data_IF_584799504656
#
_entry.id   IF_584799504656
#
_cell.length_a   1.000
_cell.length_b   1.000
_cell.length_c   1.000
_cell.angle_alpha   90.00
_cell.angle_beta   90.00
_cell.angle_gamma   90.00
#
_symmetry.space_group_name_H-M   'P 1'
#
loop_
_entity.id
_entity.type
_entity.pdbx_description
1 polymer ?
#
# COMPACT_ATOMS: atom_id res chain seq x y z
N UNK A 1 3.08 11.11 19.75
CA UNK A 1 4.29 11.38 19.42
C UNK A 1 4.52 11.73 17.53
N UNK A 2 4.73 12.16 17.14
CA UNK A 2 4.69 12.12 14.97
C UNK A 2 5.75 10.92 15.18
N UNK A 3 5.85 10.54 13.67
CA UNK A 3 6.98 9.72 13.05
C UNK A 3 8.23 10.41 13.74
N UNK A 4 9.08 9.77 13.97
CA UNK A 4 10.85 9.91 14.75
C UNK A 4 11.46 11.12 13.58
N UNK A 5 11.57 12.26 13.79
CA UNK A 5 12.41 13.28 12.05
C UNK A 5 13.27 12.29 12.17
N UNK A 6 13.86 11.43 12.41
CA UNK A 6 14.95 10.83 11.58
C UNK A 6 14.19 9.87 10.40
N UNK A 7 13.48 9.28 10.64
CA UNK A 7 12.24 8.56 9.05
C UNK A 7 11.99 9.13 8.36
N UNK A 8 11.38 10.36 8.39
CA UNK A 8 10.80 12.05 7.96
C UNK A 8 12.27 12.16 6.78
N UNK A 9 13.80 12.38 7.64
CA UNK A 9 14.49 13.09 6.86
C UNK A 9 14.87 11.68 5.76
N UNK A 10 15.01 10.27 6.45
CA UNK A 10 15.33 9.63 5.59
C UNK A 10 13.89 9.24 4.39
N UNK A 11 12.92 9.35 4.36
CA UNK A 11 11.92 9.38 3.13
C UNK A 11 12.55 11.04 2.77
N UNK A 12 12.66 11.78 2.93
CA UNK A 12 13.17 13.17 1.79
C UNK A 12 14.62 12.44 1.12
N UNK A 13 15.79 12.33 1.83
CA UNK A 13 16.38 11.61 0.92
C UNK A 13 16.41 10.75 -0.10
N UNK A 14 15.59 10.01 0.63
CA UNK A 14 15.36 8.64 -0.39
C UNK A 14 14.83 9.22 -1.88
N UNK A 15 13.72 10.05 -1.30
CA UNK A 15 12.44 10.84 -2.40
C UNK A 15 13.55 11.68 -3.86
N UNK A 16 14.70 12.42 -2.76
CA UNK A 16 15.64 13.10 -3.78
C UNK A 16 16.19 12.83 -4.68
N UNK A 17 16.84 11.46 -4.18
CA UNK A 17 18.00 10.38 -4.56
C UNK A 17 16.90 9.84 -5.75
N UNK A 18 15.64 9.19 -5.56
CA UNK A 18 14.59 8.46 -6.59
C UNK A 18 14.45 9.84 -7.59
N UNK A 19 14.26 10.77 -7.62
CA UNK A 19 13.98 11.83 -8.28
C UNK A 19 14.92 12.35 -9.06
N UNK A 20 16.50 11.89 -8.78
CA UNK A 20 17.20 12.30 -9.85
C UNK A 20 17.61 11.25 -10.73
N UNK A 21 17.43 10.25 -10.43
CA UNK A 21 17.78 9.04 -10.94
C UNK A 21 16.87 8.01 -11.63
N UNK A 22 15.31 8.54 -11.75
CA UNK A 22 13.86 8.34 -12.36
C UNK A 22 14.30 8.73 -14.40
N UNK A 23 15.15 10.23 -14.29
CA UNK A 23 15.28 11.11 -15.13
C UNK A 23 15.97 9.98 -16.55
N UNK A 24 15.05 9.75 -17.81
CA UNK A 24 15.62 9.05 -18.77
C UNK A 24 15.36 7.67 -17.99
N UNK A 25 14.67 7.26 -17.24
CA UNK A 25 14.59 5.86 -16.81
C UNK A 25 13.21 5.41 -16.43
N UNK A 26 12.26 6.18 -17.43
CA UNK A 26 10.58 6.48 -16.95
C UNK A 26 10.19 4.86 -17.50
N UNK A 27 10.61 4.01 -18.55
CA UNK A 27 10.22 2.79 -19.29
C UNK A 27 10.57 1.80 -18.01
N UNK A 28 12.09 1.86 -17.63
CA UNK A 28 12.20 1.06 -17.03
C UNK A 28 11.14 0.96 -14.68
N UNK A 29 10.90 2.31 -14.82
CA UNK A 29 9.72 2.05 -13.71
C UNK A 29 8.56 1.66 -14.15
N UNK A 30 8.08 1.97 -15.39
CA UNK A 30 6.49 1.42 -15.92
C UNK A 30 6.80 -0.02 -15.81
N UNK A 31 8.16 -0.76 -16.50
CA UNK A 31 8.16 -1.96 -16.04
C UNK A 31 7.87 -2.90 -14.83
N UNK A 32 8.96 -1.65 -13.80
CA UNK A 32 8.73 -2.44 -12.24
C UNK A 32 7.56 -2.22 -11.68
N UNK A 33 6.78 -1.63 -12.02
CA UNK A 33 5.54 -0.76 -11.54
C UNK A 33 4.68 -2.28 -11.95
N UNK A 34 4.29 -2.30 -13.45
CA UNK A 34 3.79 -3.38 -13.66
C UNK A 34 3.60 -4.77 -13.57
N UNK A 35 5.25 -5.17 -13.10
CA UNK A 35 5.46 -6.64 -12.74
C UNK A 35 4.94 -6.63 -10.89
N UNK A 36 5.09 -5.43 -10.75
CA UNK A 36 4.33 -5.08 -8.95
C UNK A 36 2.86 -5.31 -9.00
N UNK A 37 2.27 -4.81 -9.72
CA UNK A 37 0.79 -4.99 -10.00
C UNK A 37 0.01 -6.33 -9.26
N UNK A 38 0.70 -7.59 -9.69
CA UNK A 38 -0.03 -9.13 -9.50
C UNK A 38 -0.37 -9.15 -7.45
N UNK A 39 1.53 -8.70 -7.11
CA UNK A 39 1.66 -8.36 -5.72
C UNK A 39 0.83 -7.99 -4.73
N UNK A 40 0.76 -6.18 -5.27
CA UNK A 40 -0.07 -5.48 -4.51
C UNK A 40 -1.45 -6.18 -4.67
N UNK A 41 -2.03 -6.62 -5.66
CA UNK A 41 -3.76 -7.07 -5.48
C UNK A 41 -3.39 -8.32 -4.84
N UNK A 42 -2.61 -9.38 -5.37
CA UNK A 42 -2.96 -10.36 -4.11
C UNK A 42 -2.42 -9.91 -2.28
N UNK A 43 -2.12 -8.79 -2.24
CA UNK A 43 -1.75 -9.00 -0.68
C UNK A 43 -2.89 -8.10 -0.17
N UNK A 44 -3.48 -7.56 -1.13
CA UNK A 44 -4.76 -6.31 -0.45
C UNK A 44 -5.95 -7.69 -1.21
N UNK A 45 -5.81 -8.20 -1.72
CA UNK A 45 -6.93 -8.64 -2.06
C UNK A 45 -6.76 -10.23 -0.27
N UNK A 46 -5.91 -10.89 -0.36
CA UNK A 46 -5.22 -11.93 1.22
C UNK A 46 -5.79 -10.97 2.33
N UNK A 47 -5.54 -9.62 2.71
CA UNK A 47 -5.98 -8.76 3.72
C UNK A 47 -7.67 -8.82 4.09
N UNK A 48 -8.33 -8.87 2.94
CA UNK A 48 -9.73 -9.45 3.00
C UNK A 48 -10.27 -10.43 2.59
N UNK A 49 -9.52 -11.64 3.13
CA UNK A 49 -9.37 -12.79 3.05
C UNK A 49 -9.61 -14.20 1.95
N UNK A 50 -8.93 -13.35 0.47
CA UNK A 50 -9.69 -14.08 -0.49
C UNK A 50 -8.09 -15.08 -0.68
N UNK A 51 -8.99 -15.58 -1.15
CA UNK A 51 -8.25 -17.57 -0.95
C UNK A 51 -6.75 -17.58 -2.26
N UNK A 52 -6.59 -16.62 -2.95
CA UNK A 52 -5.81 -16.80 -4.32
C UNK A 52 -4.69 -16.34 -3.78
N UNK A 53 -3.35 -17.46 -4.13
CA UNK A 53 -1.81 -17.15 -4.36
C UNK A 53 -1.35 -16.12 -4.79
N UNK A 54 -0.53 -16.00 -4.69
CA UNK A 54 0.76 -14.76 -5.87
C UNK A 54 0.58 -15.47 -6.95
N UNK A 55 0.72 -16.78 -6.91
CA UNK A 55 1.15 -17.44 -8.40
C UNK A 55 -0.37 -17.07 -8.84
N UNK A 56 -1.61 -17.47 -8.69
CA UNK A 56 -2.55 -17.65 -8.99
C UNK A 56 -2.90 -16.08 -9.84
N UNK A 57 -2.75 -15.11 -8.61
CA UNK A 57 -2.89 -13.65 -8.98
C UNK A 57 -2.43 -13.42 -10.39
N UNK A 58 -1.25 -13.67 -10.26
CA UNK A 58 0.10 -13.20 -11.49
C UNK A 58 -0.86 -14.08 -13.01
N UNK A 59 -1.45 -15.14 -12.63
CA UNK A 59 -1.66 -15.90 -13.98
C UNK A 59 -3.12 -15.21 -14.61
N UNK A 60 -3.72 -15.32 -13.77
CA UNK A 60 -5.17 -14.53 -13.67
C UNK A 60 -5.09 -13.00 -14.32
N UNK A 61 -4.45 -12.44 -14.07
CA UNK A 61 -3.77 -10.89 -14.65
C UNK A 61 -3.11 -11.08 -16.01
N UNK A 62 -1.97 -12.04 -16.09
CA UNK A 62 -0.95 -11.80 -17.22
C UNK A 62 -1.66 -12.64 -18.37
N UNK A 63 -2.23 -14.15 -17.68
CA UNK A 63 -1.96 -14.84 -18.58
C UNK A 63 -3.65 -15.25 -18.99
N UNK A 64 -4.83 -14.58 -18.14
CA UNK A 64 -5.98 -14.69 -18.23
C UNK A 64 -6.42 -16.23 -18.05
N UNK A 65 -5.71 -17.26 -17.01
CA UNK A 65 -5.78 -18.44 -16.65
C UNK A 65 -6.48 -18.68 -15.18
N UNK A 66 -7.13 -19.49 -14.78
CA UNK A 66 -7.51 -20.17 -13.53
C UNK A 66 -6.78 -21.06 -13.30
N UNK A 67 -5.79 -21.92 -12.77
CA UNK A 67 -5.20 -23.29 -12.48
C UNK A 67 -6.12 -24.26 -11.76
N UNK A 68 -7.33 -23.39 -10.69
CA UNK A 68 -8.28 -24.66 -10.04
C UNK A 68 -9.72 -23.86 -10.28
N UNK A 69 -10.35 -24.67 -9.02
CA UNK A 69 -11.83 -24.37 -9.34
C UNK A 69 -11.50 -23.17 -7.76
N UNK A 70 -12.16 -21.73 -8.46
CA UNK A 70 -11.81 -20.80 -7.70
C UNK A 70 -13.29 -20.07 -7.84
N UNK A 71 -13.90 -19.10 -6.76
CA UNK A 71 -15.08 -18.52 -6.83
C UNK A 71 -14.79 -16.99 -8.24
N UNK A 72 -15.78 -17.47 -8.97
CA UNK A 72 -15.61 -15.96 -9.92
C UNK A 72 -15.43 -14.75 -9.41
N UNK A 73 -15.94 -14.64 -7.83
CA UNK A 73 -16.12 -13.46 -7.27
C UNK A 73 -14.66 -13.41 -7.49
N UNK A 74 -12.97 -13.91 -7.28
CA UNK A 74 -12.42 -13.81 -6.76
C UNK A 74 -11.70 -13.19 -7.69
N UNK A 75 -11.79 -13.63 -9.02
CA UNK A 75 -11.43 -13.59 -10.38
C UNK A 75 -11.44 -11.98 -10.65
N UNK A 76 -12.56 -11.69 -10.97
CA UNK A 76 -13.59 -10.53 -10.82
C UNK A 76 -12.49 -9.02 -9.89
N UNK A 77 -11.97 -9.61 -8.49
CA UNK A 77 -11.62 -9.22 -7.41
C UNK A 77 -10.02 -8.56 -7.76
N UNK A 78 -9.65 -9.40 -8.54
CA UNK A 78 -8.12 -9.64 -8.72
C UNK A 78 -8.17 -8.31 -9.83
N UNK A 79 -8.88 -8.62 -10.66
CA UNK A 79 -9.26 -8.29 -12.13
C UNK A 79 -9.29 -6.55 -11.69
N UNK A 80 -10.89 -6.46 -11.30
CA UNK A 80 -10.64 -5.14 -11.10
C UNK A 80 -10.06 -4.13 -10.27
N UNK A 81 -9.09 -4.74 -9.10
CA UNK A 81 -8.52 -4.25 -8.50
C UNK A 81 -6.89 -3.62 -9.02
N UNK A 82 -6.62 -4.26 -10.19
CA UNK A 82 -5.60 -4.20 -10.97
C UNK A 82 -5.65 -2.97 -12.17
N UNK A 83 -7.03 -3.02 -12.75
CA UNK A 83 -7.79 -1.95 -13.54
C UNK A 83 -7.76 -0.51 -12.17
N UNK A 84 -7.89 -0.69 -11.57
CA UNK A 84 -8.07 0.65 -10.68
C UNK A 84 -7.00 0.80 -10.02
N UNK A 85 -5.32 0.02 -9.57
CA UNK A 85 -4.32 0.71 -9.33
C UNK A 85 -4.01 1.00 -11.02
N UNK A 86 -4.04 0.36 -12.17
CA UNK A 86 -3.27 1.52 -13.16
C UNK A 86 -4.28 2.74 -13.31
N UNK A 87 -5.68 2.88 -13.31
CA UNK A 87 -6.19 3.92 -13.30
C UNK A 87 -5.37 5.02 -12.45
N UNK A 88 -5.40 4.72 -11.69
CA UNK A 88 -4.87 5.89 -10.49
C UNK A 88 -3.77 6.06 -10.57
N UNK A 89 -2.66 5.24 -11.38
CA UNK A 89 -1.02 5.83 -11.58
C UNK A 89 -1.43 6.84 -12.66
N UNK A 90 -2.26 6.47 -13.59
CA UNK A 90 -2.40 7.08 -15.03
C UNK A 90 -2.82 9.01 -14.60
N UNK A 91 -4.01 8.85 -13.64
CA UNK A 91 -4.81 10.02 -13.10
C UNK A 91 -4.31 10.94 -12.39
N UNK A 92 -3.22 10.24 -11.16
CA UNK A 92 -3.64 10.78 -9.80
C UNK A 92 -2.97 12.31 -10.08
N UNK A 93 -2.22 12.36 -11.02
CA UNK A 93 -1.79 14.22 -11.40
C UNK A 93 -2.73 15.20 -11.97
N UNK A 94 -3.67 14.56 -12.48
CA UNK A 94 -4.93 15.25 -13.52
C UNK A 94 -5.97 15.30 -12.48
N UNK A 95 -5.95 14.20 -12.05
CA UNK A 95 -7.92 14.46 -11.05
C UNK A 95 -6.98 14.25 -9.64
N UNK A 96 -8.34 15.40 -8.94
CA UNK A 96 -7.93 15.98 -7.47
C UNK A 96 -9.35 15.07 -7.04
N UNK A 97 -8.64 14.42 -5.51
CA UNK A 97 -9.24 13.71 -4.55
C UNK A 97 -10.87 14.52 -4.37
N UNK A 98 -11.89 13.94 -4.79
CA UNK A 98 -13.16 13.96 -4.30
C UNK A 98 -14.37 12.72 -3.93
N UNK A 99 -14.92 13.56 -3.73
CA UNK A 99 -16.56 12.32 -3.35
C UNK A 99 -16.62 11.38 -5.02
N UNK A 100 -16.51 12.31 -5.92
CA UNK A 100 -17.07 11.60 -7.01
C UNK A 100 -15.96 10.99 -7.87
N UNK A 101 -14.85 11.29 -7.42
CA UNK A 101 -13.32 10.44 -7.83
C UNK A 101 -13.50 9.19 -6.93
N UNK A 102 -13.48 8.80 -5.80
CA UNK A 102 -14.21 7.76 -4.64
C UNK A 102 -15.51 6.89 -5.18
N UNK A 103 -16.36 7.31 -5.95
CA UNK A 103 -17.21 6.83 -6.30
C UNK A 103 -17.13 5.78 -7.64
N UNK A 104 -16.22 6.74 -8.43
CA UNK A 104 -15.95 5.80 -9.49
C UNK A 104 -14.47 4.63 -9.39
N UNK A 105 -13.99 5.00 -8.42
CA UNK A 105 -12.89 3.72 -8.30
C UNK A 105 -13.38 2.71 -7.07
N UNK A 106 -15.05 3.22 -6.27
CA UNK A 106 -15.93 1.80 -6.17
C UNK A 106 -16.45 1.40 -7.18
N UNK A 107 -16.95 2.12 -8.38
CA UNK A 107 -17.52 1.43 -9.34
C UNK A 107 -16.76 0.79 -9.88
N UNK A 108 -15.57 0.81 -10.18
CA UNK A 108 -14.70 0.45 -11.14
C UNK A 108 -13.93 -1.42 -10.32
N UNK A 109 -14.23 -0.73 -8.99
CA UNK A 109 -13.56 -1.71 -7.88
C UNK A 109 -14.46 -3.05 -7.77
N UNK A 110 -15.93 -2.82 -7.91
CA UNK A 110 -16.94 -4.02 -7.58
C UNK A 110 -18.00 -4.36 -9.03
N UNK A 111 -18.00 -3.35 -9.60
CA UNK A 111 -18.64 -3.65 -10.76
C UNK A 111 -18.07 -5.13 -11.34
N UNK A 112 -19.55 -6.05 -11.63
CA UNK A 112 -19.63 -7.55 -12.13
C UNK A 112 -19.42 -8.19 -11.11
N UNK A 113 -19.30 -7.67 -9.73
CA UNK A 113 -19.12 -8.04 -8.48
C UNK A 113 -20.78 -8.12 -7.73
N UNK A 114 -21.09 -6.97 -7.41
CA UNK A 114 -22.27 -6.85 -7.34
C UNK A 114 -22.94 -4.93 -7.72
N UNK A 115 -23.18 -5.28 -8.76
CA UNK A 115 -23.61 -3.91 -9.45
C UNK A 115 -25.01 -2.73 -8.36
N UNK A 116 -25.35 -3.56 -7.87
CA UNK A 116 -26.17 -2.86 -6.94
C UNK A 116 -25.85 -1.97 -5.87
N UNK A 117 -24.18 -2.58 -5.64
CA UNK A 117 -23.64 -1.44 -4.48
C UNK A 117 -22.84 -0.47 -5.18
N UNK A 118 -22.48 -0.91 -6.27
CA UNK A 118 -21.07 -0.58 -6.94
C UNK A 118 -21.26 1.02 -7.15
N UNK A 119 -20.06 1.83 -7.07
CA UNK A 119 -20.59 3.21 -7.64
C UNK A 119 -20.97 4.10 -6.42
N UNK A 120 -21.58 4.12 -5.11
CA UNK A 120 -22.59 4.29 -4.43
C UNK A 120 -22.65 4.16 -2.40
N UNK A 121 -22.18 5.33 -1.95
CA UNK A 121 -22.11 4.73 -0.75
C UNK A 121 -23.47 4.20 0.00
N UNK A 122 -23.28 4.01 0.95
CA UNK A 122 -24.40 3.43 1.76
C UNK A 122 -25.68 3.94 2.01
N UNK A 123 -26.61 3.35 1.79
CA UNK A 123 -28.01 4.05 1.48
C UNK A 123 -28.80 3.89 3.26
N UNK A 124 -29.70 4.63 3.75
CA UNK A 124 -30.69 4.55 4.95
C UNK A 124 -30.93 3.25 4.96
N UNK A 125 -30.81 2.85 6.33
CA UNK A 125 -30.92 0.97 6.38
C UNK A 125 -29.55 0.15 6.54
N UNK A 126 -28.68 0.59 5.53
CA UNK A 126 -27.26 -0.51 4.99
C UNK A 126 -26.19 0.04 6.37
N UNK A 127 -26.37 -0.54 7.51
CA UNK A 127 -25.36 -0.85 8.58
C UNK A 127 -24.84 -1.50 8.22
N UNK A 128 -23.34 -0.94 8.68
CA UNK A 128 -22.33 -2.40 8.66
C UNK A 128 -21.02 -2.16 9.70
N UNK A 129 -20.63 -3.60 10.17
CA UNK A 129 -20.09 -3.52 11.45
C UNK A 129 -18.85 -4.04 10.81
N UNK A 130 -17.55 -3.75 11.06
CA UNK A 130 -16.33 -4.32 11.00
C UNK A 130 -15.86 -4.58 12.78
N UNK A 131 -15.72 -5.89 12.81
CA UNK A 131 -15.27 -6.60 14.34
C UNK A 131 -16.21 -5.62 15.17
N UNK A 132 -15.71 -4.97 16.58
CA UNK A 132 -16.10 -4.07 17.45
C UNK A 132 -16.76 -2.90 16.76
N UNK A 133 -16.08 -2.05 16.22
CA UNK A 133 -16.57 -1.04 15.21
C UNK A 133 -17.89 -1.08 14.51
N UNK A 134 -18.61 -0.21 14.85
CA UNK A 134 -19.66 -0.13 14.39
C UNK A 134 -19.79 1.66 13.39
N UNK A 135 -19.98 1.29 11.99
CA UNK A 135 -19.28 2.26 11.02
C UNK A 135 -20.59 3.51 11.25
N UNK A 136 -20.75 4.63 11.49
CA UNK A 136 -21.67 5.84 11.21
C UNK A 136 -23.07 5.64 10.89
N UNK A 137 -23.80 6.01 10.81
CA UNK A 137 -25.10 6.55 10.21
C UNK A 137 -24.68 6.21 8.89
N UNK A 138 -25.65 5.95 7.53
CA UNK A 138 -25.42 6.12 6.46
C UNK A 138 -25.51 7.24 5.82
N UNK A 139 -26.54 8.11 6.37
CA UNK A 139 -26.85 9.49 5.92
C UNK A 139 -25.40 10.69 6.62
N UNK A 140 -24.38 10.02 7.31
CA UNK A 140 -23.37 10.62 7.98
C UNK A 140 -22.42 10.24 6.88
N UNK A 141 -22.31 10.03 6.04
CA UNK A 141 -21.58 9.36 5.26
C UNK A 141 -21.15 10.37 4.52
N UNK A 142 -21.35 10.67 3.65
CA UNK A 142 -21.20 11.97 2.56
C UNK A 142 -20.48 13.31 3.36
N UNK A 143 -21.24 13.43 4.43
CA UNK A 143 -20.86 14.91 5.60
C UNK A 143 -18.96 14.29 6.15
N UNK A 144 -19.01 12.97 6.90
CA UNK A 144 -17.85 12.70 6.70
C UNK A 144 -16.54 12.52 5.90
N UNK A 145 -16.88 11.71 4.78
CA UNK A 145 -16.30 12.17 3.69
C UNK A 145 -15.27 13.20 3.74
N UNK A 146 -16.33 14.11 3.20
CA UNK A 146 -16.23 15.59 2.26
C UNK A 146 -15.24 16.32 3.72
N UNK A 147 -15.58 16.18 4.79
CA UNK A 147 -14.66 16.61 5.90
C UNK A 147 -12.80 15.83 5.97
N UNK A 148 -13.54 14.48 5.64
CA UNK A 148 -11.71 13.81 6.00
C UNK A 148 -11.11 14.38 4.70
N UNK A 149 -11.74 14.24 3.11
CA UNK A 149 -11.09 14.68 1.94
C UNK A 149 -10.62 16.05 2.21
N UNK A 150 -11.69 17.52 2.95
CA UNK A 150 -11.00 18.47 3.12
C UNK A 150 -9.96 18.84 4.24
N UNK A 151 -10.17 18.44 5.37
CA UNK A 151 -8.87 17.45 5.71
C UNK A 151 -7.47 17.65 5.47
N UNK A 152 -7.44 16.59 4.29
CA UNK A 152 -6.48 15.80 3.83
C UNK A 152 -5.80 16.72 3.06
N UNK A 153 -6.73 17.66 1.85
CA UNK A 153 -6.35 18.49 1.06
C UNK A 153 -5.60 19.87 1.83
N UNK A 154 -5.97 20.56 3.14
CA UNK A 154 -5.92 21.55 3.32
C UNK A 154 -4.21 21.60 4.46
N UNK A 155 -4.17 20.30 4.94
CA UNK A 155 -3.03 19.67 5.87
C UNK A 155 -1.30 19.95 5.34
N UNK A 156 -1.14 21.64 5.17
CA UNK A 156 -0.14 21.51 4.33
C UNK A 156 1.12 21.75 5.14
N UNK A 157 0.72 21.70 6.91
CA UNK A 157 1.80 21.39 8.42
C UNK A 157 2.44 19.93 8.38
N UNK A 158 1.67 19.23 8.19
CA UNK A 158 1.41 17.98 9.05
C UNK A 158 2.63 16.95 7.47
N UNK A 159 3.71 16.02 7.82
CA UNK A 159 4.38 15.56 7.16
C UNK A 159 3.19 14.49 5.89
N UNK A 160 3.51 14.10 4.70
CA UNK A 160 3.05 13.65 3.88
C UNK A 160 2.59 11.87 4.84
N UNK A 161 3.01 11.45 5.10
CA UNK A 161 2.67 10.27 5.63
C UNK A 161 1.91 10.28 6.94
N UNK A 162 1.57 11.34 7.58
CA UNK A 162 0.95 11.21 8.80
C UNK A 162 -0.62 11.73 8.02
N UNK A 163 -0.91 12.45 6.80
CA UNK A 163 -1.80 12.89 6.16
C UNK A 163 -2.78 12.02 5.60
N UNK A 164 -1.63 10.97 5.12
CA UNK A 164 -1.90 9.86 4.42
C UNK A 164 -2.69 8.92 5.53
N UNK A 165 -1.80 8.29 6.40
CA UNK A 165 -2.08 7.42 8.18
C UNK A 165 -3.36 7.91 8.30
N UNK A 166 -3.96 9.66 8.71
CA UNK A 166 -4.91 9.78 8.94
C UNK A 166 -5.52 9.99 8.28
N UNK A 167 -6.19 9.86 6.48
CA UNK A 167 -7.03 10.10 6.14
C UNK A 167 -7.22 8.24 5.83
N UNK A 168 -6.80 7.66 5.63
CA UNK A 168 -6.77 6.43 5.38
C UNK A 168 -7.51 5.79 6.76
N UNK A 169 -7.20 5.96 7.62
CA UNK A 169 -7.51 5.50 9.21
C UNK A 169 -9.17 6.54 9.50
N UNK A 170 -9.20 7.50 8.81
CA UNK A 170 -10.78 8.37 8.76
C UNK A 170 -11.57 7.73 7.85
N UNK A 171 -11.51 7.31 6.61
CA UNK A 171 -11.85 6.50 5.84
C UNK A 171 -12.25 5.23 6.06
N UNK A 172 -11.66 4.52 6.68
CA UNK A 172 -11.69 2.88 7.60
C UNK A 172 -12.50 3.31 8.24
N UNK A 173 -12.69 3.99 9.37
CA UNK A 173 -13.53 4.58 10.15
C UNK A 173 -15.11 4.82 9.84
N UNK A 174 -15.20 5.44 8.92
CA UNK A 174 -16.46 6.19 8.35
C UNK A 174 -16.92 4.73 7.41
N UNK A 175 -16.35 3.95 6.82
CA UNK A 175 -16.63 2.41 5.81
C UNK A 175 -18.12 3.09 5.27
N UNK A 176 -17.26 4.13 3.90
CA UNK A 176 -18.56 4.48 3.42
C UNK A 176 -19.98 3.39 2.32
N UNK A 177 -18.95 2.29 2.08
CA UNK A 177 -19.39 1.62 1.18
C UNK A 177 -19.93 -0.17 2.03
N UNK A 178 -20.92 -0.76 1.59
CA UNK A 178 -20.95 -1.96 1.53
C UNK A 178 -20.35 -2.85 1.60
N UNK A 179 -19.00 -2.85 0.81
CA UNK A 179 -18.00 -3.73 0.87
C UNK A 179 -16.85 -2.93 0.01
N UNK A 180 -15.70 -3.85 -0.36
CA UNK A 180 -14.58 -2.75 -1.13
C UNK A 180 -13.75 -1.92 -0.12
N UNK A 181 -14.05 -1.66 1.15
CA UNK A 181 -13.87 -0.94 1.81
C UNK A 181 -11.94 -0.46 1.91
N UNK A 182 -11.03 -1.73 2.42
CA UNK A 182 -10.49 -1.59 2.86
C UNK A 182 -9.89 -1.96 1.30
N UNK A 183 -9.98 -2.14 0.63
CA UNK A 183 -9.54 -1.73 -0.97
C UNK A 183 -9.01 -0.93 -1.18
N UNK A 184 -10.19 -0.14 -1.03
CA UNK A 184 -10.49 1.10 -1.92
C UNK A 184 -9.19 2.26 -0.93
N UNK A 185 -9.61 2.34 0.59
CA UNK A 185 -9.00 3.03 1.40
C UNK A 185 -7.64 2.32 1.13
N UNK A 186 -6.66 1.08 0.67
CA UNK A 186 -5.56 1.01 0.25
C UNK A 186 -5.09 1.48 -1.30
N UNK A 187 -6.38 1.60 -2.13
CA UNK A 187 -6.27 2.53 -3.46
C UNK A 187 -6.07 3.98 -3.26
N UNK A 188 -6.74 4.75 -2.14
CA UNK A 188 -6.65 6.16 -2.07
C UNK A 188 -5.40 6.45 -1.30
N UNK A 189 -4.57 5.74 -0.26
CA UNK A 189 -3.14 5.73 -0.16
C UNK A 189 -2.07 6.06 -1.16
N UNK A 190 -2.19 5.08 -2.00
CA UNK A 190 -1.43 5.07 -3.22
C UNK A 190 -1.63 6.17 -4.22
N UNK A 191 -2.99 6.30 -4.38
CA UNK A 191 -3.24 7.49 -5.08
C UNK A 191 -2.78 8.80 -4.73
N UNK A 192 -2.56 9.04 -3.34
CA UNK A 192 -1.98 10.43 -2.52
C UNK A 192 -0.77 10.45 -2.91
N UNK A 193 0.05 8.91 -2.89
CA UNK A 193 1.53 8.86 -3.04
C UNK A 193 1.97 9.31 -4.32
N UNK A 194 1.10 8.84 -5.66
CA UNK A 194 1.47 8.81 -6.84
C UNK A 194 1.94 10.58 -7.03
N UNK A 195 0.03 11.20 -6.87
CA UNK A 195 0.23 12.73 -6.25
C UNK A 195 1.28 13.24 -6.04
N UNK A 196 1.91 13.01 -5.03
CA UNK A 196 2.88 13.66 -5.12
C UNK A 196 4.34 13.18 -5.24
N UNK A 197 4.49 12.63 -6.14
CA UNK A 197 5.77 12.07 -7.27
C UNK A 197 6.42 10.97 -6.33
N UNK A 198 5.82 9.68 -5.04
CA UNK A 198 5.54 8.69 -4.94
C UNK A 198 5.32 7.92 -5.17
N UNK A 199 6.28 6.45 -5.60
CA UNK A 199 5.85 5.07 -6.00
C UNK A 199 5.07 4.74 -4.88
N UNK A 200 4.14 3.98 -5.65
CA UNK A 200 3.09 2.93 -4.77
C UNK A 200 3.71 2.16 -3.65
N UNK A 201 2.86 1.82 -2.63
CA UNK A 201 3.46 0.72 -1.35
C UNK A 201 2.54 -0.18 -1.57
N UNK A 202 2.98 -1.75 -1.00
CA UNK A 202 2.11 -2.70 -0.74
C UNK A 202 1.58 -2.92 0.90
N UNK A 203 0.47 -2.83 1.51
CA UNK A 203 0.50 -3.44 2.71
C UNK A 203 0.25 -4.90 2.69
N UNK A 204 1.21 -5.15 3.60
CA UNK A 204 1.72 -7.39 3.19
C UNK A 204 0.66 -7.59 4.31
N UNK A 205 -0.26 -9.01 3.83
CA UNK A 205 -0.85 -9.55 4.25
C UNK A 205 -0.47 -10.28 5.38
N UNK A 206 1.10 -10.59 5.40
CA UNK A 206 1.22 -11.23 6.49
C UNK A 206 1.59 -10.32 7.33
N UNK A 207 1.37 -9.09 7.42
CA UNK A 207 1.64 -7.77 8.37
C UNK A 207 0.08 -7.35 8.78
N UNK A 208 -1.10 -7.70 8.29
CA UNK A 208 -2.30 -7.73 9.19
C UNK A 208 -2.89 -7.44 9.85
N UNK A 209 -2.00 -8.49 11.10
CA UNK A 209 -2.55 -7.91 12.62
C UNK A 209 -1.90 -6.81 13.14
N UNK A 210 -0.55 -5.96 12.09
CA UNK A 210 0.08 -4.64 12.89
C UNK A 210 -1.02 -3.93 11.80
N UNK A 211 -1.45 -3.72 10.88
CA UNK A 211 -2.42 -3.17 10.43
C UNK A 211 -3.73 -2.78 11.06
N UNK A 212 -4.49 -4.19 11.53
CA UNK A 212 -5.82 -3.86 12.31
C UNK A 212 -5.68 -3.37 13.57
N UNK A 213 -4.28 -3.57 14.12
CA UNK A 213 -4.04 -3.23 15.31
C UNK A 213 -3.86 -1.35 15.48
N UNK A 214 -3.54 -1.01 14.04
CA UNK A 214 -3.63 0.39 14.11
C UNK A 214 -5.03 1.00 14.16
N UNK A 215 -5.96 0.69 13.46
CA UNK A 215 -7.86 0.89 13.30
C UNK A 215 -7.68 1.16 15.27
N UNK A 216 -7.78 -0.12 15.57
CA UNK A 216 -8.06 -0.30 17.62
C UNK A 216 -7.42 0.66 17.83
N UNK A 217 -6.09 1.27 17.68
CA UNK A 217 -5.50 2.24 18.32
C UNK A 217 -6.20 3.83 18.52
N UNK A 218 -6.32 3.75 16.87
CA UNK A 218 -7.03 4.69 16.33
C UNK A 218 -8.45 5.04 16.82
N UNK A 219 -9.13 4.12 16.89
CA UNK A 219 -10.38 4.39 17.80
C UNK A 219 -10.51 4.42 19.09
N UNK A 220 -9.52 4.22 19.77
CA UNK A 220 -9.53 4.27 21.18
C UNK A 220 -8.89 5.64 21.36
N UNK A 221 -7.64 6.39 20.61
CA UNK A 221 -6.76 6.92 21.34
C UNK A 221 -6.82 8.07 20.47
N UNK A 222 -7.24 8.17 19.41
CA UNK A 222 -7.16 8.92 17.90
C UNK A 222 -5.69 9.10 17.42
N UNK A 223 -4.82 7.96 17.79
CA UNK A 223 -3.93 8.37 17.56
C UNK A 223 -3.46 7.90 15.48
N UNK A 224 -2.29 8.42 15.90
CA UNK A 224 -1.93 7.95 14.05
C UNK A 224 -1.06 7.40 13.88
N UNK A 225 0.34 7.16 14.97
CA UNK A 225 1.54 7.22 14.44
C UNK A 225 1.76 5.47 14.15
N UNK A 226 0.72 4.60 14.98
CA UNK A 226 1.27 3.34 13.85
C UNK A 226 1.11 2.95 12.37
N UNK A 227 0.29 3.36 12.17
CA UNK A 227 -0.38 4.15 10.29
C UNK A 227 0.71 4.43 10.16
N UNK A 228 0.80 5.62 10.29
CA UNK A 228 2.07 6.48 9.59
C UNK A 228 3.45 6.31 9.74
N UNK A 229 3.93 5.31 10.76
CA UNK A 229 4.64 4.17 10.67
C UNK A 229 4.51 2.59 9.98
N UNK A 230 3.61 2.52 9.26
CA UNK A 230 3.31 1.32 8.47
C UNK A 230 3.23 1.63 7.07
N UNK A 231 3.26 3.19 6.93
CA UNK A 231 3.18 4.04 5.78
C UNK A 231 4.40 4.03 5.48
N UNK A 232 5.14 4.65 6.07
CA UNK A 232 6.49 5.18 6.13
C UNK A 232 7.88 4.15 6.13
N UNK A 233 7.62 2.76 6.18
CA UNK A 233 8.06 1.52 6.06
C UNK A 233 7.91 0.99 5.04
N UNK A 234 6.37 1.02 4.32
CA UNK A 234 5.97 0.56 3.15
C UNK A 234 6.86 1.47 1.84
N UNK A 235 6.69 2.75 2.71
CA UNK A 235 7.44 3.65 1.23
C UNK A 235 8.46 3.65 1.03
N UNK A 236 9.86 3.18 2.34
CA UNK A 236 10.55 3.43 2.21
C UNK A 236 11.28 1.83 1.59
N UNK A 237 10.52 0.88 1.82
CA UNK A 237 10.79 -0.46 1.29
C UNK A 237 10.89 -0.18 -0.95
N UNK A 238 9.50 0.88 -0.71
CA UNK A 238 9.17 0.76 -2.30
C UNK A 238 10.51 1.76 -2.96
N UNK A 239 10.63 2.56 -2.24
CA UNK A 239 11.93 3.64 -2.54
C UNK A 239 13.56 2.63 -3.07
N UNK A 240 13.87 1.78 -2.06
CA UNK A 240 14.82 1.26 -2.07
C UNK A 240 15.34 -0.01 -3.26
N UNK A 241 13.80 -0.05 -3.41
CA UNK A 241 13.49 -0.91 -4.32
C UNK A 241 13.82 -0.50 -5.91
N UNK A 242 13.31 0.62 -6.08
CA UNK A 242 13.10 0.93 -6.82
C UNK A 242 14.74 1.91 -7.41
N UNK A 243 15.01 2.30 -6.25
CA UNK A 243 17.03 2.86 -6.48
C UNK A 243 17.61 1.81 -6.80
N UNK A 244 17.56 0.64 -6.00
CA UNK A 244 18.74 -0.24 -6.51
C UNK A 244 18.23 -1.01 -8.19
N UNK A 245 16.87 -1.09 -8.62
CA UNK A 245 17.01 -0.73 -10.09
C UNK A 245 17.38 -0.25 -10.90
N UNK A 246 17.21 0.98 -9.94
CA UNK A 246 17.55 2.45 -11.38
C UNK A 246 19.16 2.58 -11.10
N UNK A 247 19.71 2.17 -9.94
CA UNK A 247 21.36 1.94 -10.25
C UNK A 247 22.13 1.34 -10.87
N UNK A 248 21.15 0.01 -11.33
CA UNK A 248 21.85 -0.80 -11.93
C UNK A 248 22.47 -1.92 -11.10
N UNK A 249 22.24 -2.48 -9.63
CA UNK A 249 23.16 -3.00 -9.01
C UNK A 249 22.58 -4.47 -8.94
N UNK A 250 23.56 -5.14 -8.62
CA UNK A 250 23.57 -6.49 -8.82
C UNK A 250 22.45 -6.76 -7.26
N UNK A 251 20.81 -7.69 -7.95
CA UNK A 251 19.89 -7.93 -6.51
C UNK A 251 19.95 -8.92 -6.36
N UNK A 252 20.33 -9.42 -4.63
CA UNK A 252 20.10 -10.86 -4.35
C UNK A 252 19.47 -10.87 -2.59
N UNK A 253 19.11 -12.17 -2.55
CA UNK A 253 18.54 -12.58 -1.27
C UNK A 253 19.31 -11.71 -0.50
N UNK A 254 18.83 -11.62 0.85
CA UNK A 254 19.29 -11.41 2.14
C UNK A 254 19.90 -12.66 2.75
N UNK A 255 19.43 -13.90 2.38
CA UNK A 255 20.14 -15.14 2.68
C UNK A 255 21.61 -15.07 1.71
N UNK A 256 21.38 -15.06 0.65
CA UNK A 256 23.02 -15.18 -0.69
C UNK A 256 23.50 -14.21 0.39
N UNK A 257 22.72 -12.94 0.43
CA UNK A 257 23.99 -11.77 1.13
C UNK A 257 24.58 -12.13 2.46
N UNK A 258 23.90 -12.72 3.61
CA UNK A 258 24.48 -13.28 4.67
C UNK A 258 25.24 -13.85 4.62
N UNK A 259 25.44 -15.41 3.88
CA UNK A 259 26.02 -16.27 3.39
C UNK A 259 27.18 -15.86 2.78
N UNK A 260 27.32 -14.93 1.68
CA UNK A 260 28.62 -14.24 1.29
C UNK A 260 28.85 -13.62 2.11
N UNK A 261 29.14 -12.68 3.07
CA UNK A 261 29.20 -12.15 3.88
C UNK A 261 29.61 -12.13 5.42
N UNK A 262 28.87 -13.68 6.02
CA UNK A 262 29.45 -14.24 6.97
C UNK A 262 27.94 -13.63 7.98
N UNK A 263 27.66 -12.98 7.74
CA UNK A 263 26.05 -12.36 8.71
C UNK A 263 25.49 -13.08 9.05
N UNK A 264 24.84 -12.64 10.12
CA UNK A 264 23.66 -12.92 10.91
C UNK A 264 22.27 -13.19 10.11
N UNK A 265 21.36 -13.87 9.46
CA UNK A 265 20.61 -13.47 8.46
C UNK A 265 19.34 -13.03 9.93
N UNK A 266 19.34 -13.60 10.97
CA UNK A 266 17.69 -12.91 11.74
C UNK A 266 18.09 -11.07 12.01
N UNK A 267 19.19 -10.85 12.06
CA UNK A 267 19.96 -9.71 12.25
C UNK A 267 19.25 -8.93 11.12
N UNK A 268 19.85 -9.06 9.87
CA UNK A 268 19.54 -8.55 8.50
C UNK A 268 17.98 -8.52 8.41
N UNK A 269 17.32 -9.49 8.34
CA UNK A 269 16.13 -9.25 8.62
C UNK A 269 15.25 -9.03 9.06
N UNK A 270 15.95 -8.61 11.05
CA UNK A 270 15.25 -7.20 11.59
C UNK A 270 15.83 -5.79 10.94
N UNK A 271 16.83 -5.57 10.63
CA UNK A 271 17.04 -4.25 9.90
C UNK A 271 16.54 -3.93 9.05
N UNK A 272 16.03 -5.26 8.00
CA UNK A 272 15.22 -4.35 7.15
C UNK A 272 13.68 -4.38 7.07
N UNK A 273 13.28 -4.89 8.00
CA UNK A 273 11.78 -4.98 8.61
C UNK A 273 12.06 -3.31 9.26
N UNK A 274 12.86 -3.16 9.73
CA UNK A 274 12.99 -1.17 11.09
C UNK A 274 13.43 -0.58 9.41
N UNK A 275 13.62 -1.03 8.13
CA UNK A 275 14.19 -0.23 7.23
C UNK A 275 15.53 0.73 7.47
N UNK A 276 16.31 -0.09 8.63
CA UNK A 276 17.88 0.48 8.70
C UNK A 276 18.79 0.05 7.60
N UNK A 277 18.71 -0.61 6.41
CA UNK A 277 19.19 -1.17 5.86
C UNK A 277 18.36 -0.54 4.10
N UNK A 278 19.16 -0.60 3.06
CA UNK A 278 18.06 -0.61 2.03
C UNK A 278 17.79 -1.49 1.36
N UNK A 279 16.94 -2.56 1.95
CA UNK A 279 16.46 -3.86 2.03
C UNK A 279 14.56 -3.64 1.80
N UNK A 280 14.88 -4.43 0.48
CA UNK A 280 13.04 -4.72 -0.05
C UNK A 280 12.19 -6.03 -0.52
N UNK A 281 11.37 -6.15 -0.20
CA UNK A 281 10.62 -7.51 -0.81
C UNK A 281 10.09 -7.48 -2.08
N UNK A 282 10.49 -8.89 -2.66
CA UNK A 282 9.73 -9.39 -3.83
C UNK A 282 9.82 -10.23 -4.14
N UNK A 283 8.02 -10.75 -4.47
CA UNK A 283 7.40 -12.04 -4.45
C UNK A 283 7.61 -12.41 -2.77
N UNK A 284 7.30 -11.57 -2.21
CA UNK A 284 7.47 -11.68 -0.48
C UNK A 284 8.90 -12.44 -0.06
N UNK A 285 9.95 -12.20 -0.48
CA UNK A 285 11.35 -12.38 -0.28
C UNK A 285 12.28 -10.78 -0.10
N UNK A 286 13.01 -11.02 1.47
CA UNK A 286 13.57 -9.79 1.21
C UNK A 286 15.41 -9.74 0.26
N UNK A 287 15.30 -8.73 -0.16
CA UNK A 287 16.56 -8.52 -1.12
C UNK A 287 16.81 -7.13 -1.02
N UNK A 288 18.47 -6.87 -1.46
CA UNK A 288 19.29 -6.16 -0.69
C UNK A 288 20.13 -5.97 -2.40
N UNK A 289 20.43 -4.62 -2.59
CA UNK A 289 21.87 -4.77 -3.67
C UNK A 289 23.07 -5.44 -2.91
N UNK A 290 23.79 -5.97 -4.11
CA UNK A 290 25.02 -7.13 -3.56
C UNK A 290 26.55 -5.96 -3.12
N UNK A 291 26.37 -4.84 -3.63
CA UNK A 291 27.06 -3.89 -3.42
C UNK A 291 27.07 -3.41 -1.85
N UNK A 292 25.92 -3.40 -0.94
CA UNK A 292 25.69 -2.60 0.06
C UNK A 292 26.69 -3.04 0.95
N UNK A 293 27.56 -2.07 1.56
CA UNK A 293 28.13 -2.06 2.89
C UNK A 293 27.18 -2.36 4.12
N UNK A 294 27.36 -3.39 5.35
CA UNK A 294 26.69 -3.33 6.21
C UNK A 294 27.58 -3.24 7.43
N UNK A 295 27.31 -1.54 8.05
CA UNK A 295 28.14 -1.06 8.84
C UNK A 295 27.36 -1.72 10.07
N UNK A 296 27.83 -2.49 10.80
CA UNK A 296 27.61 -2.72 12.57
C UNK A 296 26.93 -3.88 12.36
N UNK A 297 26.47 -5.16 11.24
CA UNK A 297 26.07 -6.25 11.70
C UNK A 297 27.33 -7.02 12.17
N UNK A 298 26.13 -7.92 12.78
CA UNK A 298 27.14 -9.14 13.73
C UNK A 298 27.42 -9.89 12.93
N UNK A 299 28.53 -10.88 13.07
CA UNK A 299 29.20 -11.50 11.82
C UNK A 299 28.62 -13.22 12.90
N UNK A 300 28.46 -14.10 12.28
CA UNK A 300 28.46 -15.40 12.72
C UNK A 300 29.79 -15.72 13.42
N UNK A 301 29.70 -16.28 14.59
CA UNK A 301 30.65 -16.63 15.36
C UNK A 301 31.11 -18.15 15.05
#
# INVERSE_FOLDING_TARGET
MALNALYRKRIEQLKKQFGSLKKGKESLLDMLDEVEIPEGVYNSNAIENSTLTLKETEKILFEMEVTRTVELREVFEAKNLARVLEYIKAKARTTDLSLEFILLLHKMLIGNIDDGIAGRFRKKGEFVRVGRHIAPAPEQVVSLMTRAIGRALDDHESYVTDVIARFHLEFERVHPFCDGNGRIGRVLMNYQLFRLGFPAVIIRDKEKGIYYQSFREYDATKQVQRMEKIVAFALMESLHKRIAYLTGQEIVTLAEYAKKHNLVLSGLINAARKQTIPAFRERGRWKIGADFIATGAKQKK
#
